data_IF_736635287621
#
_entry.id   IF_736635287621
#
_cell.length_a   1.000
_cell.length_b   1.000
_cell.length_c   1.000
_cell.angle_alpha   90.00
_cell.angle_beta   90.00
_cell.angle_gamma   90.00
#
_symmetry.space_group_name_H-M   'P 1'
#
loop_
_entity.id
_entity.type
_entity.pdbx_description
1 polymer ?
#
# COMPACT_ATOMS: atom_id res chain seq x y z
N UNK A 1 -7.14 16.93 41.69
CA UNK A 1 -7.23 17.18 40.77
C UNK A 1 -6.11 17.28 39.77
N UNK A 2 -5.06 17.50 39.78
CA UNK A 2 -4.09 17.67 38.56
C UNK A 2 -3.58 16.11 38.37
N UNK A 3 -3.97 14.97 39.18
CA UNK A 3 -3.37 13.59 38.53
C UNK A 3 -4.78 13.01 37.93
N UNK A 4 -5.77 13.66 37.91
CA UNK A 4 -7.13 12.95 37.14
C UNK A 4 -7.17 14.26 35.60
N UNK A 5 -6.35 15.37 35.88
CA UNK A 5 -6.13 15.78 34.53
C UNK A 5 -4.95 15.16 33.85
N UNK A 6 -3.96 14.75 34.41
CA UNK A 6 -2.71 13.82 33.58
C UNK A 6 -3.42 12.87 33.03
N UNK A 7 -4.29 11.59 33.92
CA UNK A 7 -5.03 10.91 33.60
C UNK A 7 -6.05 10.59 32.36
N UNK A 8 -6.15 11.89 32.55
CA UNK A 8 -7.32 12.59 30.94
C UNK A 8 -6.17 12.40 29.63
N UNK A 9 -5.21 13.23 29.96
CA UNK A 9 -4.47 13.50 28.46
C UNK A 9 -3.66 12.64 28.20
N UNK A 10 -3.42 11.61 29.22
CA UNK A 10 -2.71 10.59 28.64
C UNK A 10 -3.51 9.36 28.32
N UNK A 11 -4.82 9.17 28.67
CA UNK A 11 -6.11 8.65 27.65
C UNK A 11 -6.43 9.14 26.48
N UNK A 12 -6.39 10.60 26.19
CA UNK A 12 -6.60 10.72 24.51
C UNK A 12 -5.62 10.94 23.91
N UNK A 13 -4.71 10.49 24.28
CA UNK A 13 -3.44 10.39 23.61
C UNK A 13 -3.11 9.20 22.59
N UNK A 14 -3.93 8.08 23.65
CA UNK A 14 -3.76 7.02 23.16
C UNK A 14 -4.63 6.62 21.93
N UNK A 15 -5.84 7.33 21.89
CA UNK A 15 -6.75 7.08 20.30
C UNK A 15 -6.55 7.83 19.07
N UNK A 16 -5.33 8.13 18.55
CA UNK A 16 -4.74 8.82 17.39
C UNK A 16 -4.39 6.97 16.87
N UNK A 17 -5.43 6.20 16.75
CA UNK A 17 -5.72 5.25 16.03
C UNK A 17 -5.08 5.50 14.49
N UNK A 18 -4.54 6.19 13.69
CA UNK A 18 -4.21 6.50 12.34
C UNK A 18 -4.66 5.15 11.76
N UNK A 19 -5.68 5.72 10.91
CA UNK A 19 -6.62 4.91 9.68
C UNK A 19 -5.48 4.55 8.76
N UNK A 20 -4.19 4.08 8.86
CA UNK A 20 -3.13 3.82 7.40
C UNK A 20 -4.16 2.81 6.84
N UNK A 21 -3.25 3.02 5.30
CA UNK A 21 -4.43 2.27 4.23
C UNK A 21 -4.09 0.64 4.64
N UNK A 22 -4.99 -0.28 4.80
CA UNK A 22 -4.81 -1.83 4.63
C UNK A 22 -4.07 -2.01 3.61
N UNK A 23 -2.92 -1.85 3.25
CA UNK A 23 -2.15 -2.96 2.28
C UNK A 23 -1.92 -4.07 2.73
N UNK A 24 -2.31 -5.33 2.13
CA UNK A 24 -1.86 -6.85 2.68
C UNK A 24 -0.66 -7.42 1.59
N UNK A 25 0.36 -8.15 1.98
CA UNK A 25 0.35 -9.22 0.83
C UNK A 25 -0.16 -10.21 0.53
N UNK A 26 -1.00 -10.41 -0.39
CA UNK A 26 -1.61 -11.83 -0.93
C UNK A 26 -1.12 -12.92 -0.98
N UNK A 27 0.07 -12.89 -1.78
CA UNK A 27 0.98 -13.92 -2.16
C UNK A 27 2.28 -13.59 -2.08
N UNK A 28 3.28 -13.92 -1.39
CA UNK A 28 5.28 -13.82 -1.87
C UNK A 28 5.73 -15.27 -2.18
N UNK A 29 6.69 -15.43 -3.43
CA UNK A 29 7.67 -16.41 -3.73
C UNK A 29 8.97 -16.20 -3.83
N UNK A 30 9.80 -17.16 -3.11
CA UNK A 30 11.54 -16.62 -3.43
C UNK A 30 11.73 -17.72 -3.78
N UNK A 31 12.93 -17.91 -4.86
CA UNK A 31 13.93 -18.76 -5.06
C UNK A 31 14.89 -19.23 -4.01
N UNK A 32 14.45 -20.76 -3.34
CA UNK A 32 15.11 -21.48 -2.99
C UNK A 32 16.48 -20.93 -2.55
N UNK A 33 17.31 -20.57 -3.29
CA UNK A 33 18.60 -20.08 -4.09
C UNK A 33 18.88 -19.11 -3.31
N UNK A 34 18.00 -17.78 -3.29
CA UNK A 34 17.82 -16.70 -3.24
C UNK A 34 18.11 -16.14 -1.35
N UNK A 35 17.26 -17.00 -0.97
CA UNK A 35 17.69 -16.71 0.76
C UNK A 35 18.68 -16.24 0.81
N UNK A 36 18.86 -15.09 2.06
CA UNK A 36 20.10 -14.42 1.85
C UNK A 36 20.58 -13.55 0.67
N UNK A 37 20.30 -13.52 0.06
CA UNK A 37 20.52 -12.81 -1.47
C UNK A 37 20.81 -10.78 -1.24
N UNK A 38 20.04 -10.38 -0.71
CA UNK A 38 20.29 -9.21 -0.05
C UNK A 38 21.06 -8.71 1.18
N UNK A 39 22.41 -9.07 0.94
CA UNK A 39 23.00 -8.63 1.50
C UNK A 39 23.93 -7.43 1.63
N UNK A 40 24.32 -6.89 3.12
CA UNK A 40 25.16 -5.79 2.97
C UNK A 40 26.37 -5.95 2.00
N UNK A 41 26.43 -4.51 0.67
CA UNK A 41 27.64 -4.28 -0.37
C UNK A 41 26.90 -4.68 -1.52
N UNK A 42 25.65 -5.21 -2.10
CA UNK A 42 24.72 -5.09 -2.76
C UNK A 42 24.44 -4.08 -3.34
N UNK A 43 24.06 -3.68 -4.80
CA UNK A 43 23.60 -2.37 -5.14
C UNK A 43 22.04 -2.94 -5.52
N UNK A 44 21.06 -2.12 -5.18
CA UNK A 44 19.50 -2.60 -5.89
C UNK A 44 19.34 -1.51 -6.67
N UNK A 45 19.10 -1.97 -8.08
CA UNK A 45 18.20 -0.66 -8.93
C UNK A 45 16.51 -0.66 -8.50
N UNK A 46 16.29 0.41 -8.28
CA UNK A 46 14.54 0.08 -8.08
C UNK A 46 14.15 0.84 -9.10
N UNK A 47 12.88 0.30 -9.90
CA UNK A 47 12.18 0.99 -11.14
C UNK A 47 10.42 0.44 -11.04
N UNK A 48 10.10 1.62 -10.38
CA UNK A 48 8.80 1.84 -10.14
C UNK A 48 8.05 2.20 -11.75
N UNK A 49 7.45 1.05 -12.42
CA UNK A 49 6.87 1.22 -13.75
C UNK A 49 5.51 2.05 -13.08
N UNK A 50 5.80 3.55 -13.46
CA UNK A 50 4.22 4.45 -13.07
C UNK A 50 4.44 5.65 -14.48
N UNK A 51 3.49 5.82 -14.88
CA UNK A 51 3.60 7.45 -15.51
C UNK A 51 3.64 8.23 -14.96
N UNK A 52 3.24 8.38 -13.80
CA UNK A 52 3.15 9.41 -12.18
C UNK A 52 4.67 9.72 -12.19
N UNK A 53 5.47 10.75 -11.97
CA UNK A 53 6.82 10.87 -11.79
C UNK A 53 6.47 10.78 -10.03
N UNK A 54 5.04 11.22 -9.67
CA UNK A 54 5.58 11.75 -8.06
C UNK A 54 5.51 10.32 -7.47
N UNK A 55 4.58 9.61 -7.72
CA UNK A 55 4.26 8.40 -7.04
C UNK A 55 6.04 7.59 -7.69
N UNK A 56 6.36 7.43 -8.88
CA UNK A 56 7.67 6.84 -8.83
C UNK A 56 8.70 7.42 -7.60
N UNK A 57 8.82 9.19 -7.62
CA UNK A 57 10.37 9.07 -6.76
C UNK A 57 9.97 8.89 -5.34
N UNK A 58 8.29 8.74 -4.93
CA UNK A 58 7.87 8.51 -3.63
C UNK A 58 7.97 7.28 -3.50
N UNK A 59 7.98 6.19 -4.02
CA UNK A 59 8.01 4.91 -3.82
C UNK A 59 9.17 4.79 -3.88
N UNK A 60 10.06 5.12 -4.60
CA UNK A 60 11.70 4.72 -5.21
C UNK A 60 12.38 5.27 -3.76
N UNK A 61 11.95 6.46 -3.38
CA UNK A 61 12.64 7.13 -2.13
C UNK A 61 12.09 6.15 -0.78
N UNK A 62 10.84 5.75 -0.90
CA UNK A 62 10.56 5.22 0.81
C UNK A 62 11.51 3.74 0.61
N UNK A 63 11.65 3.09 -0.54
CA UNK A 63 12.37 1.69 -0.49
C UNK A 63 13.64 2.07 -0.19
N UNK A 64 14.31 3.40 -0.83
CA UNK A 64 15.57 3.39 -0.99
C UNK A 64 16.11 3.79 1.13
N UNK A 65 15.36 4.80 1.45
CA UNK A 65 15.44 4.62 2.88
C UNK A 65 15.31 3.25 3.82
N UNK A 66 14.63 2.53 3.77
CA UNK A 66 14.07 1.10 4.46
C UNK A 66 15.62 0.27 4.25
N UNK A 67 16.14 0.08 3.06
CA UNK A 67 17.42 -0.81 2.32
C UNK A 67 18.72 0.26 2.44
N UNK A 68 18.61 1.22 2.89
CA UNK A 68 19.45 1.89 3.96
C UNK A 68 20.23 1.40 5.24
N UNK A 69 19.02 1.21 6.01
CA UNK A 69 18.89 0.90 7.27
C UNK A 69 19.74 -0.66 7.25
N UNK A 70 19.65 -1.77 6.07
CA UNK A 70 20.44 -2.55 6.16
C UNK A 70 21.79 -2.46 5.86
N UNK A 71 22.19 -1.34 4.84
CA UNK A 71 23.31 -0.88 4.51
C UNK A 71 23.93 -1.56 2.97
N UNK A 72 22.38 -1.33 2.37
CA UNK A 72 22.37 -1.52 1.15
C UNK A 72 21.85 -0.72 0.26
N UNK A 73 22.73 -0.58 -0.69
CA UNK A 73 23.18 0.74 -1.70
C UNK A 73 21.62 0.80 -2.73
N UNK A 74 21.36 1.56 -2.88
CA UNK A 74 19.64 1.88 -4.26
C UNK A 74 20.39 2.93 -4.99
N UNK A 75 19.96 2.68 -6.39
CA UNK A 75 20.00 3.48 -7.64
C UNK A 75 18.55 3.52 -7.86
N UNK A 76 18.05 4.79 -7.61
CA UNK A 76 16.51 5.13 -8.39
C UNK A 76 16.31 5.17 -9.86
N UNK A 77 15.74 4.66 -10.19
CA UNK A 77 15.31 4.63 -11.76
C UNK A 77 14.77 6.47 -12.04
N UNK A 78 13.90 7.12 -11.04
CA UNK A 78 13.57 8.09 -11.54
C UNK A 78 14.82 9.15 -11.55
N UNK A 79 15.66 8.88 -10.81
CA UNK A 79 16.73 10.01 -10.46
C UNK A 79 17.87 9.21 -11.41
N UNK A 80 17.95 8.14 -12.10
CA UNK A 80 18.98 7.71 -13.16
C UNK A 80 18.47 7.59 -14.56
N UNK A 81 17.49 7.44 -14.84
CA UNK A 81 16.72 8.07 -16.14
C UNK A 81 16.44 9.06 -16.06
N UNK A 82 16.54 10.03 -16.98
CA UNK A 82 15.80 11.45 -17.67
C UNK A 82 14.83 11.40 -18.11
N UNK A 83 13.66 12.30 -18.49
CA UNK A 83 12.86 12.09 -18.74
C UNK A 83 11.70 11.55 -19.85
N UNK A 84 12.83 12.26 -20.95
CA UNK A 84 12.48 11.11 -22.23
C UNK A 84 12.38 9.88 -22.08
N UNK A 85 13.38 9.02 -21.60
CA UNK A 85 13.64 7.24 -21.23
C UNK A 85 12.06 7.25 -21.19
N UNK A 86 11.27 8.10 -20.58
CA UNK A 86 9.99 7.58 -20.50
C UNK A 86 8.74 7.70 -21.40
N UNK A 87 8.76 9.04 -22.61
CA UNK A 87 8.08 8.97 -23.45
C UNK A 87 8.22 7.92 -24.15
N UNK A 88 9.54 6.25 -24.42
CA UNK A 88 9.78 5.75 -26.06
C UNK A 88 9.74 4.16 -25.20
N UNK A 89 9.10 3.75 -25.10
CA UNK A 89 9.43 2.22 -24.33
C UNK A 89 11.53 1.61 -25.05
N UNK A 90 12.37 1.79 -24.25
CA UNK A 90 13.41 1.15 -25.07
C UNK A 90 13.52 0.06 -25.04
N UNK A 91 14.17 -0.75 -26.35
CA UNK A 91 14.71 -1.76 -26.35
C UNK A 91 15.25 -2.67 -25.35
N UNK A 92 15.48 -3.97 -24.86
CA UNK A 92 15.27 -4.54 -23.74
C UNK A 92 17.19 -4.50 -23.87
N UNK A 93 17.72 -5.00 -24.46
CA UNK A 93 19.64 -4.66 -24.65
C UNK A 93 19.83 -2.89 -24.33
N UNK A 94 19.18 -2.25 -24.70
CA UNK A 94 19.09 -0.64 -24.02
C UNK A 94 19.19 -0.66 -22.78
N UNK A 95 18.15 -0.86 -22.05
CA UNK A 95 17.29 -1.26 -20.78
C UNK A 95 18.49 -1.64 -20.12
N UNK A 96 18.94 -3.10 -20.43
CA UNK A 96 19.68 -3.84 -20.04
C UNK A 96 20.71 -2.85 -19.52
N UNK A 97 22.02 -2.54 -20.60
CA UNK A 97 23.03 -1.85 -20.99
C UNK A 97 22.92 -0.27 -19.98
N UNK A 98 21.66 0.17 -19.68
CA UNK A 98 22.09 1.17 -18.54
C UNK A 98 22.19 0.67 -17.29
N UNK A 99 20.56 -0.25 -17.01
CA UNK A 99 20.81 -0.76 -15.45
C UNK A 99 22.26 -1.22 -15.37
N UNK A 100 22.73 -2.07 -16.09
CA UNK A 100 24.06 -2.84 -15.66
C UNK A 100 25.16 -1.42 -15.37
N UNK A 101 25.06 -0.40 -15.91
CA UNK A 101 26.06 0.41 -16.32
C UNK A 101 25.81 1.44 -14.78
N UNK A 102 24.45 0.96 -14.10
CA UNK A 102 24.28 1.77 -12.44
C UNK A 102 24.98 0.98 -11.66
N UNK A 103 25.71 0.13 -11.92
CA UNK A 103 26.53 -0.84 -10.89
C UNK A 103 25.36 -1.93 -10.17
N UNK A 104 24.34 -1.78 -10.17
CA UNK A 104 23.31 -2.59 -9.93
C UNK A 104 23.58 -4.61 -10.24
N UNK A 105 23.48 -4.69 -8.86
CA UNK A 105 23.33 -6.66 -9.00
C UNK A 105 21.54 -7.13 -9.17
N UNK A 106 21.01 -6.16 -8.59
CA UNK A 106 19.94 -6.57 -8.54
C UNK A 106 19.00 -5.34 -9.05
N UNK A 107 17.55 -5.96 -9.67
CA UNK A 107 16.49 -5.12 -10.02
C UNK A 107 15.03 -4.95 -9.48
N UNK A 108 15.17 -4.17 -8.61
CA UNK A 108 14.01 -4.11 -7.86
C UNK A 108 12.09 -3.45 -8.80
N UNK A 109 11.46 -3.52 -9.75
CA UNK A 109 10.15 -3.54 -10.19
C UNK A 109 9.55 -3.37 -9.07
N UNK A 110 8.65 -2.45 -9.23
CA UNK A 110 7.52 -2.13 -8.60
C UNK A 110 6.43 -1.59 -9.07
N UNK A 111 4.87 -2.52 -9.80
CA UNK A 111 4.00 -2.52 -10.91
C UNK A 111 2.63 -2.31 -10.51
N UNK A 112 1.42 -1.57 -10.50
CA UNK A 112 0.29 -1.60 -10.59
C UNK A 112 0.03 -2.87 -11.59
N UNK A 113 -0.70 -3.99 -11.21
CA UNK A 113 -1.29 -4.27 -12.39
C UNK A 113 -2.91 -4.91 -12.58
N UNK A 114 -3.14 -4.29 -11.19
CA UNK A 114 -4.85 -3.81 -11.91
C UNK A 114 -5.23 -3.24 -10.60
N UNK A 115 -6.55 -2.76 -11.36
CA UNK A 115 -7.42 -1.17 -10.14
C UNK A 115 -8.75 -1.71 -10.52
N UNK A 116 -9.58 -2.18 -9.24
CA UNK A 116 -10.77 -2.67 -9.29
C UNK A 116 -11.75 -1.37 -8.46
N UNK A 117 -13.05 -1.18 -9.02
CA UNK A 117 -14.04 -0.23 -8.53
C UNK A 117 -15.35 -0.42 -8.54
N UNK A 118 -15.83 -0.80 -7.20
CA UNK A 118 -17.25 -1.45 -6.73
C UNK A 118 -17.81 -0.19 -6.48
N UNK A 119 -18.78 -0.23 -6.40
CA UNK A 119 -19.61 0.86 -6.17
C UNK A 119 -20.91 -0.20 -5.51
N UNK A 120 -21.46 0.52 -4.08
CA UNK A 120 -22.12 -0.34 -3.50
C UNK A 120 -23.26 0.95 -2.98
N UNK A 121 -24.45 0.36 -2.70
CA UNK A 121 -25.50 1.43 -2.44
C UNK A 121 -25.35 0.89 -0.59
N UNK A 122 -25.36 1.95 0.00
CA UNK A 122 -25.38 1.92 1.23
C UNK A 122 -26.72 2.70 1.77
N UNK A 123 -27.78 1.64 2.28
CA UNK A 123 -29.07 2.18 2.40
C UNK A 123 -28.94 2.95 3.87
N UNK A 124 -29.50 4.25 3.66
CA UNK A 124 -29.85 5.67 4.74
C UNK A 124 -29.74 4.49 6.23
N UNK A 125 -28.92 5.11 7.18
CA UNK A 125 -29.04 4.71 7.97
C UNK A 125 -30.32 4.44 9.08
N UNK A 126 -31.37 3.35 8.82
CA UNK A 126 -32.42 2.92 9.33
C UNK A 126 -31.64 2.47 10.91
N UNK A 127 -31.06 3.44 12.12
CA UNK A 127 -30.29 2.59 13.35
C UNK A 127 -31.19 1.70 13.22
N UNK A 128 -30.78 0.62 13.05
CA UNK A 128 -31.24 -0.62 13.72
C UNK A 128 -31.34 -0.92 15.35
N UNK A 129 -32.16 -0.21 16.31
CA UNK A 129 -32.32 0.15 17.24
C UNK A 129 -33.07 -1.50 17.94
N UNK A 130 -31.87 -2.75 18.21
CA UNK A 130 -32.61 -3.98 18.58
C UNK A 130 -33.37 -3.89 19.98
N UNK A 131 -34.01 -2.93 20.48
CA UNK A 131 -34.28 -3.20 21.51
C UNK A 131 -36.06 -2.78 21.27
N UNK A 132 -36.96 -3.03 21.18
CA UNK A 132 -38.49 -3.18 21.18
C UNK A 132 -38.80 -2.19 22.25
N UNK A 133 -38.69 -0.93 22.44
CA UNK A 133 -39.49 -0.45 23.40
C UNK A 133 -40.86 -0.33 23.37
N UNK A 134 -41.19 -1.62 24.23
CA UNK A 134 -42.31 -1.83 24.14
C UNK A 134 -43.53 -0.63 24.58
N UNK A 135 -43.07 0.50 25.24
CA UNK A 135 -43.94 2.02 25.38
C UNK A 135 -44.10 2.17 24.00
N UNK A 136 -43.89 2.00 22.81
CA UNK A 136 -43.91 2.66 21.71
C UNK A 136 -44.98 2.20 20.77
N UNK A 137 -45.44 1.05 21.13
CA UNK A 137 -46.71 0.23 20.42
C UNK A 137 -48.16 0.70 20.72
N UNK A 138 -48.01 1.94 22.00
CA UNK A 138 -49.20 2.20 21.84
C UNK A 138 -50.23 3.20 21.31
N UNK A 139 -49.53 3.56 20.08
CA UNK A 139 -49.98 3.98 18.86
C UNK A 139 -49.35 4.54 17.80
N UNK A 140 -50.62 4.08 16.51
CA UNK A 140 -50.13 3.66 15.09
C UNK A 140 -49.14 5.52 14.77
N UNK A 141 -49.86 6.12 14.78
CA UNK A 141 -49.08 7.90 15.05
C UNK A 141 -47.80 8.10 15.00
N UNK A 142 -47.44 8.01 16.33
CA UNK A 142 -46.07 7.47 16.86
C UNK A 142 -44.85 6.43 16.38
N UNK A 143 -45.53 5.99 16.06
CA UNK A 143 -44.99 4.40 15.17
C UNK A 143 -44.49 5.08 13.92
N UNK A 144 -45.47 5.63 13.10
CA UNK A 144 -45.84 5.87 11.58
C UNK A 144 -44.32 7.15 11.63
N UNK A 145 -44.62 8.24 12.93
CA UNK A 145 -43.88 9.32 12.61
C UNK A 145 -42.47 9.31 12.99
N UNK A 146 -42.23 7.82 13.86
CA UNK A 146 -40.46 7.63 14.24
C UNK A 146 -40.22 7.06 13.08
N UNK A 147 -40.85 5.81 11.98
CA UNK A 147 -39.93 5.30 10.80
C UNK A 147 -40.34 5.74 9.79
N UNK A 148 -41.33 6.47 9.61
CA UNK A 148 -41.57 7.57 8.02
C UNK A 148 -40.56 8.28 7.71
N UNK A 149 -39.60 8.76 7.83
CA UNK A 149 -38.64 9.47 7.61
C UNK A 149 -37.44 8.86 7.25
N UNK A 150 -37.41 7.67 8.21
CA UNK A 150 -36.24 7.12 8.46
C UNK A 150 -36.25 5.61 6.82
N UNK A 151 -37.53 5.62 6.50
CA UNK A 151 -37.73 4.80 5.18
C UNK A 151 -37.38 5.86 4.07
N UNK A 152 -37.68 6.86 3.88
CA UNK A 152 -37.57 8.04 2.99
C UNK A 152 -35.96 8.53 3.37
N UNK A 153 -34.92 8.39 4.16
CA UNK A 153 -33.76 8.66 4.25
C UNK A 153 -32.78 8.32 2.81
N UNK A 154 -32.50 9.28 2.46
CA UNK A 154 -31.65 8.82 0.90
C UNK A 154 -30.39 8.37 1.27
N UNK A 155 -30.27 6.80 0.71
CA UNK A 155 -28.95 5.97 0.75
C UNK A 155 -27.81 6.86 -0.02
N UNK A 156 -26.71 6.69 0.41
CA UNK A 156 -25.55 7.04 -0.26
C UNK A 156 -25.13 5.98 -1.41
N UNK A 157 -24.46 6.08 -2.42
CA UNK A 157 -23.55 5.29 -2.91
C UNK A 157 -21.86 5.36 -2.68
N UNK A 158 -20.86 4.03 -2.20
CA UNK A 158 -20.39 4.19 -1.97
C UNK A 158 -18.98 3.58 -2.66
N UNK A 159 -18.17 4.23 -3.48
CA UNK A 159 -16.99 3.61 -4.31
C UNK A 159 -15.75 3.08 -3.72
N UNK A 160 -15.57 1.57 -3.42
CA UNK A 160 -14.65 0.73 -2.69
C UNK A 160 -13.61 0.71 -4.55
N UNK A 161 -12.29 1.04 -3.80
CA UNK A 161 -11.23 1.08 -4.66
C UNK A 161 -10.36 -0.19 -4.16
N UNK A 162 -10.01 -0.79 -4.99
CA UNK A 162 -8.67 -1.90 -4.63
C UNK A 162 -7.80 -1.90 -5.59
N UNK A 163 -6.79 -1.66 -5.22
CA UNK A 163 -4.84 -1.83 -6.10
C UNK A 163 -4.64 -2.53 -6.21
N UNK A 164 -4.16 -3.46 -7.08
CA UNK A 164 -3.42 -5.08 -7.25
C UNK A 164 -1.76 -4.23 -7.59
N UNK A 165 -0.98 -4.87 -6.85
CA UNK A 165 0.27 -4.39 -6.96
C UNK A 165 1.27 -5.57 -6.96
N UNK A 166 2.18 -5.90 -8.05
CA UNK A 166 3.10 -6.58 -7.82
C UNK A 166 4.61 -5.93 -7.71
N UNK A 167 5.40 -6.86 -7.28
CA UNK A 167 6.93 -6.26 -6.59
C UNK A 167 7.38 -7.56 -6.96
N UNK A 168 8.64 -7.47 -7.87
CA UNK A 168 9.47 -8.47 -8.50
C UNK A 168 11.29 -7.93 -8.24
N UNK A 169 11.72 -8.82 -7.93
CA UNK A 169 13.33 -8.75 -7.61
C UNK A 169 13.98 -9.51 -8.25
N UNK A 170 14.85 -8.93 -9.55
CA UNK A 170 15.49 -9.86 -10.43
C UNK A 170 17.19 -9.82 -10.20
N UNK A 171 17.65 -10.99 -10.26
CA UNK A 171 19.29 -11.00 -10.72
C UNK A 171 19.54 -10.67 -11.95
N UNK A 172 20.43 -9.58 -12.07
CA UNK A 172 21.11 -8.86 -13.19
C UNK A 172 22.07 -9.58 -13.85
N UNK A 173 22.78 -10.65 -13.65
CA UNK A 173 23.79 -11.68 -13.92
C UNK A 173 22.86 -12.21 -14.84
N UNK A 174 21.91 -13.06 -14.58
CA UNK A 174 20.88 -13.60 -15.88
C UNK A 174 19.54 -13.39 -16.35
N UNK A 175 18.93 -12.12 -15.50
CA UNK A 175 18.11 -11.64 -15.42
C UNK A 175 16.81 -12.83 -15.03
N UNK A 176 17.20 -13.47 -14.07
CA UNK A 176 16.53 -14.56 -12.93
C UNK A 176 15.34 -13.62 -12.03
N UNK A 177 14.67 -14.15 -11.86
CA UNK A 177 13.50 -14.15 -11.01
C UNK A 177 14.44 -14.55 -9.63
N UNK A 178 14.00 -13.66 -8.54
CA UNK A 178 14.38 -14.51 -7.53
C UNK A 178 13.68 -14.23 -6.22
N UNK A 179 12.50 -13.23 -6.27
CA UNK A 179 11.46 -12.92 -5.62
C UNK A 179 10.21 -12.03 -6.23
N UNK A 180 9.23 -12.66 -6.03
CA UNK A 180 8.17 -12.16 -6.18
C UNK A 180 7.05 -11.67 -5.14
N UNK A 181 6.15 -10.70 -5.01
CA UNK A 181 5.15 -10.05 -4.33
C UNK A 181 4.27 -9.57 -4.26
N UNK A 182 3.01 -10.12 -4.75
CA UNK A 182 1.48 -9.79 -4.90
C UNK A 182 1.02 -8.80 -3.61
N UNK A 183 0.46 -7.71 -3.69
CA UNK A 183 -0.27 -7.47 -2.75
C UNK A 183 -1.64 -6.35 -3.33
N UNK A 184 -2.61 -6.32 -2.20
CA UNK A 184 -3.76 -5.33 -2.62
C UNK A 184 -3.48 -4.23 -1.34
N UNK A 185 -4.45 -3.12 -1.78
CA UNK A 185 -4.47 -2.07 -0.49
C UNK A 185 -6.11 -1.38 -1.55
N UNK A 186 -6.91 -1.30 0.18
CA UNK A 186 -8.26 -1.46 -0.36
C UNK A 186 -8.65 0.18 0.20
N UNK A 187 -9.06 0.53 -0.25
CA UNK A 187 -9.40 2.71 0.23
C UNK A 187 -8.51 2.88 0.04
N UNK A 188 -7.60 3.36 -0.36
CA UNK A 188 -6.42 4.14 0.29
C UNK A 188 -6.70 5.62 0.63
N UNK A 189 -7.06 5.95 1.72
CA UNK A 189 -7.44 7.40 1.84
C UNK A 189 -7.07 8.65 0.95
N UNK A 190 -5.68 8.23 0.83
CA UNK A 190 -4.72 9.41 -0.85
C UNK A 190 -4.01 8.24 -0.95
N UNK A 191 -3.42 8.51 -2.62
CA UNK A 191 -2.43 8.02 -3.29
C UNK A 191 -0.70 8.44 -2.05
N UNK A 192 -0.75 9.64 -1.77
CA UNK A 192 0.18 10.11 -0.80
C UNK A 192 0.32 8.92 0.28
N UNK A 193 -0.80 8.86 0.96
CA UNK A 193 -0.40 7.92 2.07
C UNK A 193 0.09 6.63 1.55
N UNK A 194 -0.48 5.71 0.33
CA UNK A 194 -0.05 4.41 -0.15
C UNK A 194 1.59 4.08 -0.61
N UNK A 195 1.78 5.28 -1.05
CA UNK A 195 3.03 5.24 -1.24
C UNK A 195 4.12 5.24 -0.56
N UNK A 196 3.62 6.27 0.88
CA UNK A 196 4.74 5.88 1.98
C UNK A 196 4.66 4.82 2.45
N UNK A 197 2.93 4.10 2.67
CA UNK A 197 3.11 2.86 3.51
C UNK A 197 3.38 1.83 2.48
N UNK A 198 3.65 1.89 2.02
CA UNK A 198 3.59 0.10 0.64
C UNK A 198 5.18 0.24 0.77
N UNK A 199 6.32 0.96 1.11
CA UNK A 199 7.48 0.38 0.80
C UNK A 199 7.89 -0.52 1.68
N UNK A 200 7.06 0.23 2.87
CA UNK A 200 7.28 -1.10 4.51
C UNK A 200 6.89 -1.85 4.40
N UNK A 201 5.58 -2.19 3.97
CA UNK A 201 4.78 -3.24 3.99
C UNK A 201 5.68 -4.44 3.05
N UNK A 202 5.97 -3.99 2.25
CA UNK A 202 6.96 -4.64 1.36
C UNK A 202 8.37 -5.03 1.76
N UNK A 203 8.99 -4.42 2.01
CA UNK A 203 10.55 -4.33 3.06
C UNK A 203 10.40 -5.14 4.31
N UNK A 204 9.04 -5.01 4.83
CA UNK A 204 8.94 -6.34 6.40
C UNK A 204 7.96 -7.40 5.53
N UNK A 205 7.97 -7.84 4.38
CA UNK A 205 8.12 -9.23 3.68
C UNK A 205 8.97 -9.68 3.33
N UNK A 206 10.11 -8.88 2.63
CA UNK A 206 11.23 -9.22 2.38
C UNK A 206 12.05 -9.84 3.37
N UNK A 207 12.29 -9.44 4.69
CA UNK A 207 12.52 -9.55 5.88
C UNK A 207 12.03 -10.96 5.90
N UNK A 208 10.86 -11.59 6.20
CA UNK A 208 9.95 -12.78 6.43
C UNK A 208 10.22 -13.38 5.33
N UNK A 209 10.27 -13.25 4.01
CA UNK A 209 10.60 -13.70 3.32
C UNK A 209 12.29 -14.78 3.34
N UNK A 210 13.12 -14.01 4.12
CA UNK A 210 14.80 -14.40 4.44
C UNK A 210 15.19 -13.56 3.14
N UNK A 211 15.03 -13.10 2.45
CA UNK A 211 16.07 -12.04 1.54
C UNK A 211 16.84 -11.08 2.12
N UNK A 212 16.22 -10.72 3.21
CA UNK A 212 16.89 -9.82 4.00
C UNK A 212 17.09 -9.92 5.09
N UNK A 213 18.34 -9.40 5.92
CA UNK A 213 18.85 -10.41 7.31
C UNK A 213 17.63 -9.66 8.34
N UNK A 214 17.24 -10.21 9.36
CA UNK A 214 16.36 -9.73 10.55
C UNK A 214 16.87 -8.46 11.34
#
# INVERSE_FOLDING_TARGET
MKLIKLSVILLISGMILSCSPITRVTGSWVDPSAKGALLSGQTIFIASLTKNMKVRTQLENGFTELMAMKNIKTVKGADYFNPEFYKKIPSESVLQNQIKNSGANYVLTISLINKDSETRYVPGSSAYAPYPYYGWYGGFYSYYNYWYPRFYEPGYYVTDRTYFMETNLYELGGGKLIWSAQSETVNPGSIDNFVKSYPKVLFDQMVKDGLLPM
#
